data_IF_366872518968
#
_entry.id   IF_366872518968
#
_cell.length_a   1.000
_cell.length_b   1.000
_cell.length_c   1.000
_cell.angle_alpha   90.00
_cell.angle_beta   90.00
_cell.angle_gamma   90.00
#
_symmetry.space_group_name_H-M   'P 1'
#
loop_
_entity.id
_entity.type
_entity.pdbx_description
1 polymer ?
#
# COMPACT_ATOMS: atom_id res chain seq x y z
N UNK A 1 5.51 -34.67 0.71
CA UNK A 1 5.80 -33.83 -0.33
C UNK A 1 4.82 -32.57 0.84
N UNK A 2 5.64 -31.51 0.50
CA UNK A 2 4.62 -30.87 1.99
C UNK A 2 3.35 -30.13 1.37
N UNK A 3 2.27 -29.84 1.84
CA UNK A 3 0.97 -29.18 1.58
C UNK A 3 0.90 -27.66 1.61
N UNK A 4 0.72 -27.31 0.26
CA UNK A 4 1.02 -25.73 0.99
C UNK A 4 -0.76 -25.30 1.11
N UNK A 5 -1.49 -25.90 0.73
CA UNK A 5 -2.74 -25.57 1.13
C UNK A 5 -3.02 -25.45 2.95
N UNK A 6 -2.41 -26.97 3.89
CA UNK A 6 -1.92 -26.70 5.06
C UNK A 6 -1.59 -25.60 5.15
N UNK A 7 0.01 -25.49 4.83
CA UNK A 7 1.27 -24.54 5.35
C UNK A 7 0.43 -23.19 5.21
N UNK A 8 -0.56 -22.78 4.34
CA UNK A 8 -0.76 -21.37 4.27
C UNK A 8 -1.82 -21.22 4.80
N UNK A 9 -2.75 -22.50 5.61
CA UNK A 9 -4.16 -22.04 6.07
C UNK A 9 -3.41 -22.16 7.75
N UNK A 10 -1.94 -22.96 8.27
CA UNK A 10 -1.95 -22.78 9.74
C UNK A 10 -0.98 -21.34 9.56
N UNK A 11 -0.21 -20.71 8.74
CA UNK A 11 0.63 -19.64 8.83
C UNK A 11 -0.57 -18.37 8.78
N UNK A 12 -1.12 -18.25 8.21
CA UNK A 12 -2.39 -16.93 8.12
C UNK A 12 -3.10 -17.13 9.46
N UNK A 13 -3.48 -18.45 10.24
CA UNK A 13 -4.60 -18.65 11.07
C UNK A 13 -3.76 -18.39 13.03
N UNK A 14 -1.84 -18.32 12.52
CA UNK A 14 -1.19 -18.42 13.64
C UNK A 14 -1.15 -16.88 13.64
N UNK A 15 -0.35 -15.85 12.85
CA UNK A 15 -0.22 -14.85 12.01
C UNK A 15 -1.97 -14.12 12.61
N UNK A 16 -2.79 -14.32 12.32
CA UNK A 16 -3.86 -13.82 12.88
C UNK A 16 -4.26 -13.76 14.18
N UNK A 17 -3.72 -14.70 14.92
CA UNK A 17 -3.58 -15.14 16.60
C UNK A 17 -2.74 -14.18 17.52
N UNK A 18 -1.56 -13.81 16.30
CA UNK A 18 -0.34 -13.16 17.03
C UNK A 18 -0.33 -11.72 17.13
N UNK A 19 -1.41 -11.58 16.13
CA UNK A 19 -1.92 -10.15 15.75
C UNK A 19 -2.92 -9.31 16.03
N UNK A 20 -4.10 -10.76 16.63
CA UNK A 20 -5.39 -10.15 17.41
C UNK A 20 -5.64 -8.66 17.98
N UNK A 21 -4.84 -8.93 19.37
CA UNK A 21 -4.79 -7.75 20.24
C UNK A 21 -4.29 -6.78 19.87
N UNK A 22 -3.66 -5.99 18.40
CA UNK A 22 -2.91 -5.59 17.41
C UNK A 22 -4.44 -4.84 16.70
N UNK A 23 -5.45 -5.32 16.72
CA UNK A 23 -6.71 -4.63 15.93
C UNK A 23 -6.76 -4.95 14.62
N UNK A 24 -5.48 -5.95 14.18
CA UNK A 24 -5.83 -6.76 12.74
C UNK A 24 -6.87 -7.47 12.97
N UNK A 25 -7.96 -8.00 11.75
CA UNK A 25 -8.45 -8.83 11.18
C UNK A 25 -8.55 -9.11 10.28
N UNK A 26 -8.78 -10.69 9.71
CA UNK A 26 -9.18 -11.64 8.12
C UNK A 26 -9.72 -10.92 7.55
N UNK A 27 -9.76 -10.69 6.48
CA UNK A 27 -10.64 -10.63 4.88
C UNK A 27 -10.44 -11.49 4.08
N UNK A 28 -11.43 -12.73 4.24
CA UNK A 28 -11.02 -13.65 3.03
C UNK A 28 -11.46 -13.00 1.95
N UNK A 29 -12.65 -12.16 1.25
CA UNK A 29 -12.46 -11.94 0.24
C UNK A 29 -10.91 -11.43 -0.68
N UNK A 30 -10.40 -10.72 0.09
CA UNK A 30 -8.57 -10.47 -0.15
C UNK A 30 -7.36 -11.06 0.29
N UNK A 31 -7.80 -12.77 0.69
CA UNK A 31 -7.11 -13.33 1.34
C UNK A 31 -5.70 -12.11 2.60
N UNK A 32 -6.22 -11.22 2.89
CA UNK A 32 -5.74 -10.14 3.77
C UNK A 32 -5.98 -9.99 4.72
N UNK A 33 -4.64 -9.47 5.58
CA UNK A 33 -4.45 -9.40 7.17
C UNK A 33 -5.04 -7.43 6.74
N UNK A 34 -5.98 -7.40 7.54
CA UNK A 34 -6.46 -5.61 7.63
C UNK A 34 -6.36 -4.87 9.20
N UNK A 35 -5.54 -3.96 9.43
CA UNK A 35 -5.73 -2.76 10.09
C UNK A 35 -6.61 -1.70 10.06
N UNK A 36 -7.27 -1.53 10.59
CA UNK A 36 -7.97 0.25 10.75
C UNK A 36 -7.24 1.16 11.70
N UNK A 37 -6.26 1.66 11.56
CA UNK A 37 -5.74 2.81 12.63
C UNK A 37 -6.81 3.43 13.44
N UNK A 38 -6.92 3.33 14.34
CA UNK A 38 -7.63 3.90 15.28
C UNK A 38 -7.66 5.35 15.61
N UNK A 39 -6.56 6.06 14.76
CA UNK A 39 -7.31 7.30 14.82
C UNK A 39 -6.78 8.27 13.35
N UNK A 40 -6.95 7.29 12.54
CA UNK A 40 -6.96 7.36 10.82
C UNK A 40 -7.50 6.91 9.64
N UNK A 41 -8.03 7.80 8.98
CA UNK A 41 -8.78 6.79 8.33
C UNK A 41 -8.14 5.81 6.86
N UNK A 42 -6.62 5.86 7.59
CA UNK A 42 -5.88 4.76 6.38
C UNK A 42 -6.66 3.30 7.30
N UNK A 43 -6.12 2.27 5.94
CA UNK A 43 -6.34 0.79 5.91
C UNK A 43 -4.54 0.59 5.44
N UNK A 44 -4.14 0.00 6.86
CA UNK A 44 -2.92 -1.07 6.52
C UNK A 44 -3.55 -2.66 6.28
N UNK A 45 -3.44 -2.95 4.72
CA UNK A 45 -3.20 -4.63 4.69
C UNK A 45 -2.21 -4.61 4.30
N UNK A 46 -2.12 -6.33 4.71
CA UNK A 46 -0.83 -7.41 4.52
C UNK A 46 -1.52 -8.55 3.83
N UNK A 47 -0.97 -9.08 2.97
CA UNK A 47 -0.61 -9.93 1.87
C UNK A 47 0.57 -10.70 2.35
N UNK A 48 0.32 -12.21 2.16
CA UNK A 48 1.68 -13.16 1.98
C UNK A 48 1.22 -14.03 0.57
N UNK A 49 2.47 -13.60 0.11
CA UNK A 49 2.42 -14.53 -1.50
C UNK A 49 3.40 -15.94 -1.16
N UNK A 50 2.45 -16.84 -1.20
CA UNK A 50 3.22 -18.36 -0.69
C UNK A 50 3.75 -19.02 -2.81
N UNK A 51 5.08 -18.80 -2.48
CA UNK A 51 5.59 -19.58 -3.38
C UNK A 51 5.78 -21.32 -3.09
N UNK A 52 5.75 -22.55 -4.17
CA UNK A 52 6.44 -23.40 -4.19
C UNK A 52 6.96 -23.86 -5.46
N UNK A 53 8.29 -24.31 -5.94
CA UNK A 53 8.60 -25.05 -7.04
C UNK A 53 8.62 -26.89 -6.58
N UNK A 54 8.03 -27.61 -7.40
CA UNK A 54 8.02 -28.97 -6.85
C UNK A 54 9.58 -29.33 -6.13
N UNK A 55 9.27 -30.19 -4.90
CA UNK A 55 10.92 -30.65 -4.42
C UNK A 55 11.83 -29.44 -3.83
N UNK A 56 10.75 -28.42 -3.53
CA UNK A 56 11.31 -27.13 -2.78
C UNK A 56 10.79 -26.72 -1.89
N UNK A 57 11.23 -25.73 -1.11
CA UNK A 57 10.91 -25.57 0.27
C UNK A 57 9.47 -23.86 -0.19
N UNK A 58 8.22 -24.42 1.02
CA UNK A 58 7.36 -23.26 0.30
C UNK A 58 7.92 -22.00 0.86
N UNK A 59 8.13 -21.01 0.27
CA UNK A 59 8.41 -19.51 0.11
C UNK A 59 7.37 -18.63 0.15
N UNK A 60 7.60 -17.84 1.67
CA UNK A 60 6.94 -16.68 2.09
C UNK A 60 7.26 -15.31 2.25
N UNK A 61 6.73 -14.82 1.03
CA UNK A 61 7.29 -13.41 0.69
C UNK A 61 5.99 -12.32 1.25
N UNK A 62 6.21 -11.46 2.16
CA UNK A 62 5.00 -10.95 2.76
C UNK A 62 4.96 -9.52 1.96
N UNK A 63 3.73 -9.16 1.84
CA UNK A 63 3.55 -7.75 1.40
C UNK A 63 2.73 -6.79 1.77
N UNK A 64 2.66 -5.62 1.80
CA UNK A 64 2.56 -4.29 2.81
C UNK A 64 1.56 -3.07 1.95
N UNK A 65 0.81 -3.17 2.44
CA UNK A 65 -0.12 -1.64 1.62
C UNK A 65 -0.85 -0.80 2.43
N UNK A 66 -0.63 0.76 2.21
CA UNK A 66 -1.09 1.66 2.79
C UNK A 66 -2.31 2.08 1.98
N UNK A 67 -3.38 2.21 2.30
CA UNK A 67 -4.87 2.54 1.61
C UNK A 67 -5.49 3.40 2.93
N UNK A 68 -6.08 4.79 1.62
CA UNK A 68 -6.81 5.66 2.17
C UNK A 68 -7.96 5.00 1.50
N UNK A 69 -9.26 5.48 1.61
CA UNK A 69 -10.33 4.98 1.30
C UNK A 69 -11.10 6.19 0.13
N UNK A 70 -10.79 7.53 0.85
CA UNK A 70 -11.40 8.78 0.13
C UNK A 70 -10.66 9.28 -1.38
N UNK A 71 -8.86 8.85 -1.12
CA UNK A 71 -8.04 9.34 -1.53
C UNK A 71 -8.13 8.26 -3.15
N UNK A 72 -8.36 7.14 -2.58
CA UNK A 72 -8.65 5.82 -3.52
C UNK A 72 -9.75 5.89 -4.34
N UNK A 73 -10.97 6.67 -3.78
CA UNK A 73 -12.13 7.04 -4.51
C UNK A 73 -12.11 8.08 -5.81
N UNK A 74 -11.38 9.13 -5.39
CA UNK A 74 -11.18 9.95 -6.25
C UNK A 74 -10.33 9.68 -7.52
N UNK A 75 -9.24 9.06 -7.10
CA UNK A 75 -8.36 8.18 -8.01
C UNK A 75 -9.05 7.31 -9.00
N UNK A 76 -10.20 6.54 -8.46
CA UNK A 76 -10.71 5.63 -9.41
C UNK A 76 -12.03 6.05 -10.61
N UNK A 77 -12.49 7.06 -9.66
CA UNK A 77 -13.30 7.82 -10.49
C UNK A 77 -12.81 9.16 -11.61
N UNK A 78 -11.86 9.38 -11.50
CA UNK A 78 -10.82 10.10 -12.32
C UNK A 78 -10.20 9.43 -13.32
N UNK A 79 -9.56 7.88 -12.98
CA UNK A 79 -9.28 7.15 -14.04
C UNK A 79 -10.00 6.17 -14.41
N UNK A 80 -11.57 6.28 -14.04
CA UNK A 80 -12.71 5.52 -14.74
C UNK A 80 -12.16 4.09 -14.35
N UNK A 81 -11.57 3.73 -13.12
CA UNK A 81 -10.65 2.12 -13.15
C UNK A 81 -12.15 1.48 -12.87
N UNK A 82 -13.00 -0.23 -13.53
CA UNK A 82 -13.48 -0.61 -13.11
C UNK A 82 -13.56 -0.87 -11.98
N UNK A 83 -14.76 -1.75 -11.26
CA UNK A 83 -14.72 -1.84 -10.19
C UNK A 83 -14.10 -3.44 -9.57
N UNK A 84 -13.72 -4.19 -10.19
CA UNK A 84 -13.09 -5.32 -10.17
C UNK A 84 -11.74 -5.28 -10.23
N UNK A 85 -11.45 -3.89 -10.29
CA UNK A 85 -9.31 -3.64 -10.33
C UNK A 85 -9.47 -2.61 -9.12
N UNK A 86 -10.49 -2.53 -8.66
CA UNK A 86 -9.96 -1.14 -7.47
C UNK A 86 -9.76 -1.93 -6.42
N UNK A 87 -9.89 -3.30 -6.06
CA UNK A 87 -9.64 -4.08 -4.61
C UNK A 87 -8.21 -3.86 -4.64
N UNK A 88 -7.15 -4.15 -5.90
CA UNK A 88 -5.89 -4.11 -5.75
C UNK A 88 -4.66 -2.66 -5.18
N UNK A 89 -5.76 -1.73 -5.30
CA UNK A 89 -5.53 -0.17 -5.73
C UNK A 89 -4.79 0.14 -4.29
N UNK A 90 -3.37 0.34 -3.76
CA UNK A 90 -2.92 0.63 -2.44
C UNK A 90 -2.12 2.23 -3.16
N UNK A 91 -2.69 3.32 -2.17
CA UNK A 91 -1.79 4.38 -2.36
C UNK A 91 -0.11 4.56 -1.89
N UNK A 92 -0.10 3.81 -0.86
CA UNK A 92 1.71 2.91 -0.70
C UNK A 92 1.73 1.79 -0.70
N UNK A 93 2.32 0.95 -1.98
CA UNK A 93 2.62 -0.52 -1.54
C UNK A 93 4.19 -0.14 -1.43
N UNK A 94 4.07 -1.01 -0.05
CA UNK A 94 5.77 -1.41 0.56
C UNK A 94 5.70 -2.66 0.52
N UNK A 95 6.68 -3.49 -0.37
CA UNK A 95 7.36 -4.25 -0.27
C UNK A 95 8.62 -4.39 0.57
N UNK A 96 8.02 -4.65 2.00
CA UNK A 96 9.48 -4.27 3.37
C UNK A 96 10.46 -4.80 2.74
N UNK A 97 10.83 -5.46 1.94
CA UNK A 97 12.32 -5.14 1.53
C UNK A 97 13.10 -4.01 1.28
N UNK A 98 12.15 -3.14 0.19
CA UNK A 98 12.11 -1.86 0.13
C UNK A 98 12.41 -1.08 1.47
N UNK A 99 12.55 -1.32 2.68
CA UNK A 99 13.02 -0.56 3.86
C UNK A 99 14.18 -1.26 4.20
N UNK A 100 14.72 -1.96 4.31
CA UNK A 100 15.79 -2.76 5.14
C UNK A 100 17.03 -2.12 4.26
N UNK A 101 18.24 -2.54 4.60
CA UNK A 101 19.50 -2.37 4.54
C UNK A 101 19.63 -3.69 3.23
N UNK A 102 20.50 -3.17 2.24
CA UNK A 102 20.44 -3.89 1.00
C UNK A 102 20.87 -5.64 1.52
N UNK A 103 21.38 -5.58 2.60
CA UNK A 103 21.53 -7.54 3.18
C UNK A 103 20.10 -8.26 3.60
N UNK A 104 19.36 -7.16 3.54
CA UNK A 104 17.79 -8.01 4.17
C UNK A 104 16.83 -7.20 3.31
N UNK A 105 17.00 -7.35 1.43
CA UNK A 105 15.79 -6.85 0.92
C UNK A 105 15.37 -8.24 -0.13
N UNK A 106 15.89 -9.23 0.59
CA UNK A 106 14.81 -10.19 0.26
C UNK A 106 14.81 -11.34 1.28
N UNK A 107 14.10 -10.92 2.20
CA UNK A 107 13.02 -11.36 3.43
C UNK A 107 12.30 -12.64 2.68
N UNK A 108 12.69 -13.77 2.58
CA UNK A 108 11.49 -14.84 2.37
C UNK A 108 11.96 -16.18 3.56
N UNK A 109 10.48 -15.72 4.20
CA UNK A 109 10.43 -17.05 5.38
C UNK A 109 10.35 -18.25 4.61
N UNK A 110 10.94 -19.29 5.65
CA UNK A 110 11.14 -20.84 4.21
C UNK A 110 10.25 -21.55 5.41
N UNK A 111 9.66 -22.72 4.91
CA UNK A 111 8.85 -23.71 5.35
C UNK A 111 9.52 -24.94 4.54
N UNK A 112 9.96 -25.87 5.02
CA UNK A 112 10.35 -27.10 4.36
C UNK A 112 8.85 -28.30 4.82
N UNK A 113 8.89 -28.31 6.46
CA UNK A 113 7.83 -29.28 6.67
C UNK A 113 6.37 -28.35 7.62
N UNK A 114 5.91 -28.97 7.61
CA UNK A 114 4.22 -28.13 8.76
C UNK A 114 4.50 -28.20 10.18
N UNK A 115 5.66 -28.77 10.29
CA UNK A 115 6.45 -28.59 11.96
C UNK A 115 7.10 -27.25 12.03
N UNK A 116 7.99 -26.77 10.96
CA UNK A 116 8.20 -25.64 10.93
C UNK A 116 7.76 -24.72 10.89
N UNK A 117 5.97 -24.29 10.64
CA UNK A 117 5.21 -23.00 10.39
C UNK A 117 5.09 -21.94 11.39
N UNK A 118 5.13 -22.83 12.71
CA UNK A 118 4.97 -21.79 14.31
C UNK A 118 6.03 -21.23 14.46
N UNK A 119 7.52 -21.85 14.25
CA UNK A 119 8.45 -20.96 14.23
C UNK A 119 9.48 -20.30 13.41
N UNK A 120 8.78 -20.42 11.93
CA UNK A 120 8.12 -19.50 11.08
C UNK A 120 7.63 -18.21 11.54
N UNK A 121 6.31 -18.45 11.58
CA UNK A 121 5.37 -17.23 12.00
C UNK A 121 5.98 -16.63 13.40
N UNK A 122 6.56 -17.22 14.44
CA UNK A 122 7.59 -16.58 15.26
C UNK A 122 8.79 -15.10 14.59
N UNK A 123 9.96 -16.11 13.84
CA UNK A 123 10.66 -14.95 12.83
C UNK A 123 9.38 -14.02 12.60
N UNK A 124 8.44 -14.40 11.41
CA UNK A 124 7.67 -13.81 11.10
C UNK A 124 7.10 -12.31 11.84
N UNK A 125 6.72 -12.49 12.80
CA UNK A 125 5.48 -11.56 13.64
C UNK A 125 7.10 -10.97 14.29
N UNK A 126 8.11 -11.18 15.05
CA UNK A 126 9.36 -10.31 15.47
C UNK A 126 9.67 -9.84 14.86
N UNK A 127 9.75 -9.60 12.98
CA UNK A 127 10.33 -8.95 12.16
C UNK A 127 8.96 -8.10 12.08
N UNK A 128 8.01 -8.61 11.89
CA UNK A 128 6.89 -7.29 11.25
C UNK A 128 6.95 -6.53 12.46
N UNK A 129 6.62 -6.58 14.02
CA UNK A 129 7.06 -5.62 14.61
C UNK A 129 7.76 -4.89 15.14
N UNK A 130 9.24 -5.32 14.76
CA UNK A 130 10.38 -4.33 14.65
C UNK A 130 10.42 -3.51 13.58
N UNK A 131 9.62 -3.94 12.20
CA UNK A 131 10.02 -3.29 10.87
C UNK A 131 8.83 -2.70 10.09
N UNK A 132 7.69 -3.21 10.00
CA UNK A 132 6.65 -3.12 9.55
C UNK A 132 5.49 -2.04 10.23
N UNK A 133 5.31 -2.82 11.46
CA UNK A 133 4.54 -1.68 12.57
C UNK A 133 4.69 -0.35 12.63
N UNK A 134 6.49 -0.09 12.68
CA UNK A 134 6.47 1.23 13.01
C UNK A 134 6.36 2.07 12.02
N UNK A 135 6.53 1.35 10.60
CA UNK A 135 6.44 2.08 9.14
C UNK A 135 5.09 2.95 9.17
N UNK A 136 3.80 1.66 9.38
CA UNK A 136 2.51 2.05 9.27
C UNK A 136 2.37 3.31 10.44
N UNK A 137 2.79 2.86 11.38
CA UNK A 137 2.18 4.14 12.07
C UNK A 137 2.71 5.30 11.86
N UNK A 138 4.04 5.35 11.24
CA UNK A 138 4.40 6.75 10.69
C UNK A 138 3.79 7.50 9.36
N UNK A 139 2.64 6.40 8.41
CA UNK A 139 2.64 6.56 7.84
C UNK A 139 0.97 6.89 7.67
N UNK A 140 0.34 6.34 8.89
CA UNK A 140 -0.77 5.99 8.68
C UNK A 140 -1.92 7.58 8.33
N UNK A 141 -1.66 8.45 8.05
CA UNK A 141 -2.52 9.61 7.48
C UNK A 141 -2.01 10.09 6.28
N UNK A 142 -2.77 11.01 5.71
CA UNK A 142 -2.91 11.41 4.31
C UNK A 142 -1.43 12.88 4.18
N UNK A 143 -1.31 13.48 5.37
CA UNK A 143 -0.35 13.86 5.78
C UNK A 143 0.97 13.68 5.77
N UNK A 144 1.41 12.51 6.00
CA UNK A 144 2.65 11.74 6.20
C UNK A 144 2.45 11.24 4.36
N UNK A 145 1.26 10.39 3.98
CA UNK A 145 1.45 10.15 2.43
C UNK A 145 1.85 11.27 1.71
N UNK A 146 1.37 12.25 1.76
CA UNK A 146 1.34 13.10 0.74
C UNK A 146 3.25 13.56 0.69
N UNK A 147 3.67 13.75 2.37
CA UNK A 147 5.17 13.61 2.59
C UNK A 147 5.79 12.96 1.85
N UNK A 148 5.46 11.50 1.71
CA UNK A 148 6.18 10.14 0.76
C UNK A 148 5.88 10.68 -0.35
N UNK A 149 4.81 10.70 -0.80
CA UNK A 149 4.75 10.97 -2.47
C UNK A 149 5.68 11.90 -3.11
N UNK A 150 5.27 13.28 -2.60
CA UNK A 150 5.48 14.96 -2.74
C UNK A 150 6.80 15.57 -2.39
N UNK A 151 7.47 14.32 -1.64
CA UNK A 151 8.91 14.85 -1.15
C UNK A 151 9.68 15.49 -2.60
N UNK A 152 9.83 14.68 -3.47
CA UNK A 152 10.22 14.97 -4.85
C UNK A 152 9.45 14.79 -5.76
N UNK A 153 8.29 15.09 -6.54
CA UNK A 153 7.43 14.86 -6.95
C UNK A 153 8.26 14.32 -8.89
N UNK A 154 9.69 15.09 -9.15
CA UNK A 154 10.10 14.56 -10.43
C UNK A 154 10.63 13.39 -10.19
N UNK A 155 11.41 12.98 -9.21
CA UNK A 155 11.99 11.67 -9.46
C UNK A 155 11.28 10.50 -8.71
N UNK A 156 11.73 9.25 -9.23
CA UNK A 156 10.46 8.20 -8.83
C UNK A 156 10.19 8.07 -7.44
N UNK A 157 9.15 7.82 -7.23
CA UNK A 157 8.92 7.14 -5.60
C UNK A 157 9.21 5.92 -5.28
N UNK A 158 9.94 5.23 -4.46
CA UNK A 158 9.96 4.00 -3.91
C UNK A 158 8.89 3.21 -3.82
N UNK A 159 7.53 4.24 -3.09
CA UNK A 159 6.67 3.35 -2.31
C UNK A 159 5.89 3.73 -2.94
N UNK A 160 5.45 3.81 -4.06
CA UNK A 160 4.28 3.88 -5.39
C UNK A 160 5.46 4.07 -6.96
N UNK A 161 5.97 2.48 -7.10
CA UNK A 161 6.72 2.27 -8.42
C UNK A 161 5.70 2.74 -9.40
N UNK A 162 4.96 2.55 -9.72
CA UNK A 162 3.83 3.13 -10.80
C UNK A 162 3.31 4.43 -10.98
N UNK A 163 4.31 5.16 -11.87
CA UNK A 163 4.28 6.61 -11.90
C UNK A 163 2.48 7.29 -12.12
N UNK A 164 1.73 6.02 -13.02
CA UNK A 164 0.33 6.73 -12.96
C UNK A 164 0.00 6.64 -11.60
N UNK A 165 -0.49 5.67 -10.83
CA UNK A 165 -0.60 5.63 -9.37
C UNK A 165 -0.09 6.67 -8.89
N UNK A 166 1.18 7.06 -8.62
CA UNK A 166 2.05 7.67 -7.87
C UNK A 166 1.51 9.50 -8.35
N UNK A 167 1.56 9.87 -9.47
CA UNK A 167 1.18 11.35 -10.15
C UNK A 167 -0.44 11.10 -9.59
N UNK A 168 -1.34 10.41 -9.72
CA UNK A 168 -2.77 10.59 -9.39
C UNK A 168 -2.90 10.64 -8.36
N UNK A 169 -2.03 9.83 -7.07
CA UNK A 169 -2.24 9.55 -5.56
C UNK A 169 -1.35 11.01 -4.89
N UNK A 170 -0.53 11.48 -5.37
CA UNK A 170 0.25 12.57 -5.15
C UNK A 170 -0.23 14.08 -5.15
N UNK A 171 -1.12 14.07 -6.64
CA UNK A 171 -2.05 15.03 -6.48
C UNK A 171 -3.34 15.29 -5.68
N UNK A 172 -4.34 14.31 -5.67
CA UNK A 172 -4.92 14.39 -4.74
C UNK A 172 -4.63 14.35 -2.91
N UNK A 173 -3.42 13.78 -2.54
CA UNK A 173 -2.98 14.09 -1.62
C UNK A 173 -2.51 14.97 -1.19
N UNK A 174 -1.77 16.24 -2.18
CA UNK A 174 -1.30 17.71 -2.12
C UNK A 174 -2.40 18.13 -2.15
N UNK A 175 -3.86 18.24 -2.68
CA UNK A 175 -4.72 18.94 -2.69
C UNK A 175 -5.68 18.86 -1.31
N UNK A 176 -5.52 17.41 -1.00
CA UNK A 176 -6.10 17.44 0.58
C UNK A 176 -5.16 17.85 1.91
N UNK A 177 -4.08 18.19 1.41
CA UNK A 177 -2.93 18.45 2.64
C UNK A 177 -2.49 19.59 2.82
N UNK A 178 -2.32 20.26 1.25
CA UNK A 178 -1.37 21.67 1.00
C UNK A 178 -2.23 22.78 0.66
N UNK A 179 -1.20 23.98 0.91
CA UNK A 179 -2.30 25.45 0.61
C UNK A 179 -2.24 24.80 -1.12
N UNK A 180 -3.33 25.67 -1.29
CA UNK A 180 -4.06 25.59 -2.98
C UNK A 180 -3.02 25.40 -3.78
N UNK A 181 -2.29 26.75 -4.07
CA UNK A 181 -1.06 27.58 -4.58
C UNK A 181 -0.16 25.85 -5.05
N UNK A 182 0.61 25.65 -4.06
CA UNK A 182 1.51 24.52 -3.71
C UNK A 182 0.97 22.91 -4.14
N UNK A 183 -0.35 22.71 -3.96
CA UNK A 183 -0.87 21.48 -4.83
C UNK A 183 -1.38 21.76 -6.10
N UNK A 184 -1.84 22.57 -6.30
CA UNK A 184 -1.86 23.25 -8.07
C UNK A 184 -0.41 23.22 -8.64
N UNK A 185 1.41 23.40 -8.02
CA UNK A 185 2.56 23.06 -8.42
C UNK A 185 2.69 21.82 -8.89
N UNK A 186 2.64 20.82 -7.54
CA UNK A 186 2.37 19.37 -7.63
C UNK A 186 1.84 19.05 -8.92
N UNK A 187 0.52 19.20 -9.05
CA UNK A 187 -0.19 18.57 -10.34
C UNK A 187 0.66 19.30 -11.78
N UNK A 188 1.05 20.50 -11.70
CA UNK A 188 1.29 20.77 -12.85
C UNK A 188 2.60 19.95 -13.14
N UNK A 189 3.58 19.47 -12.16
CA UNK A 189 4.42 18.88 -12.66
C UNK A 189 4.36 17.30 -12.80
N UNK A 190 3.59 16.68 -11.84
CA UNK A 190 2.44 15.31 -12.45
C UNK A 190 1.93 15.28 -13.95
N UNK A 191 1.61 16.56 -13.95
CA UNK A 191 0.59 16.59 -15.58
C UNK A 191 2.34 16.46 -16.79
N UNK A 192 3.24 17.06 -16.33
CA UNK A 192 4.07 16.80 -17.36
C UNK A 192 4.87 15.68 -17.20
N UNK A 193 4.74 15.09 -16.33
CA UNK A 193 5.33 13.53 -15.86
C UNK A 193 4.28 12.91 -16.70
N UNK A 194 2.64 12.86 -16.86
CA UNK A 194 1.78 12.52 -17.40
C UNK A 194 1.80 12.01 -19.30
N UNK A 195 2.39 13.35 -19.51
CA UNK A 195 2.24 13.26 -21.28
C UNK A 195 3.64 12.56 -21.53
N UNK A 196 4.52 12.09 -20.92
CA UNK A 196 5.80 11.61 -21.35
C UNK A 196 5.31 10.11 -21.26
N UNK A 197 4.78 9.33 -19.98
CA UNK A 197 4.52 8.14 -19.71
C UNK A 197 3.10 7.65 -20.69
N UNK A 198 3.66 6.43 -21.39
CA UNK A 198 2.58 5.64 -21.99
C UNK A 198 1.99 6.90 -23.35
N UNK A 199 3.11 7.84 -23.87
CA UNK A 199 2.97 8.95 -24.87
C UNK A 199 1.56 9.36 -24.39
N UNK A 200 1.53 9.72 -23.27
CA UNK A 200 -0.02 10.51 -22.91
C UNK A 200 -1.35 10.04 -22.38
N UNK A 201 -1.23 8.95 -22.84
CA UNK A 201 -2.59 7.84 -23.11
C UNK A 201 -3.63 8.44 -21.47
N UNK A 202 -2.57 8.49 -20.36
CA UNK A 202 -3.42 8.82 -19.45
C UNK A 202 -3.39 10.15 -18.81
N UNK A 203 -3.07 11.27 -19.88
CA UNK A 203 -3.37 12.87 -19.70
C UNK A 203 -4.46 12.86 -19.06
N UNK A 204 -5.75 12.83 -20.31
CA UNK A 204 -7.06 13.16 -20.19
C UNK A 204 -7.52 12.58 -18.39
N UNK A 205 -7.18 11.62 -18.14
CA UNK A 205 -7.47 10.74 -16.82
C UNK A 205 -6.82 11.60 -15.84
N UNK A 206 -5.59 11.87 -16.55
CA UNK A 206 -5.07 12.50 -15.08
C UNK A 206 -5.76 13.56 -14.56
N UNK A 207 -6.04 14.87 -15.87
CA UNK A 207 -6.87 15.91 -15.67
C UNK A 207 -7.89 15.62 -15.06
N UNK A 208 -9.23 14.72 -15.31
CA UNK A 208 -10.43 14.32 -14.24
C UNK A 208 -9.92 13.89 -12.62
N UNK A 209 -8.76 13.34 -12.47
CA UNK A 209 -8.16 12.95 -11.16
C UNK A 209 -7.92 15.00 -10.35
N UNK A 210 -7.22 15.64 -11.44
CA UNK A 210 -7.05 16.46 -10.73
C UNK A 210 -8.23 17.44 -10.46
N UNK A 211 -8.96 17.44 -11.33
CA UNK A 211 -10.51 18.35 -11.18
C UNK A 211 -11.61 17.63 -10.03
N UNK A 212 -10.97 16.60 -9.69
CA UNK A 212 -12.23 15.86 -8.83
C UNK A 212 -11.26 16.20 -7.56
N UNK A 213 -9.90 16.11 -7.40
CA UNK A 213 -9.12 16.07 -6.15
C UNK A 213 -9.93 17.62 -5.68
N UNK A 214 -9.30 19.01 -6.66
CA UNK A 214 -10.11 20.29 -5.83
C UNK A 214 -11.18 20.86 -5.96
N UNK A 215 -12.23 19.36 -6.61
CA UNK A 215 -13.34 20.32 -6.03
C UNK A 215 -13.79 19.12 -4.88
N UNK A 216 -13.32 18.32 -4.23
CA UNK A 216 -13.37 17.52 -3.08
C UNK A 216 -12.81 18.49 -1.77
N UNK A 217 -11.30 18.61 -2.35
CA UNK A 217 -11.56 19.91 -1.28
C UNK A 217 -12.35 20.87 -1.12
N UNK A 218 -12.24 21.83 -2.25
CA UNK A 218 -13.31 23.14 -2.45
C UNK A 218 -14.76 22.38 -1.49
N UNK A 219 -15.40 21.19 -1.83
CA UNK A 219 -16.13 20.33 -0.51
C UNK A 219 -15.98 20.21 1.26
N UNK A 220 -14.58 20.38 1.29
CA UNK A 220 -14.54 20.17 2.17
C UNK A 220 -14.43 18.73 2.64
N UNK A 221 -14.08 17.58 1.75
CA UNK A 221 -14.73 16.16 1.57
C UNK A 221 -13.32 15.37 2.02
N UNK A 222 -12.30 16.07 2.43
CA UNK A 222 -10.86 15.80 2.89
C UNK A 222 -10.68 15.79 4.11
N UNK A 223 -11.36 14.81 4.99
CA UNK A 223 -10.96 15.03 6.59
C UNK A 223 -9.50 15.76 6.61
N UNK A 224 -9.60 16.94 7.64
CA UNK A 224 -8.44 17.72 7.64
C UNK A 224 -7.85 16.39 8.90
N UNK A 225 -6.39 16.61 8.74
CA UNK A 225 -5.64 15.68 9.59
C UNK A 225 -5.53 16.95 10.28
N UNK A 226 -5.88 17.03 11.50
CA UNK A 226 -6.22 17.75 12.75
C UNK A 226 -5.29 16.36 13.62
#
# INVERSE_FOLDING_TARGET
MINVKEVRKQFKDLVLLGLKHEGYRYEAKREAIKRTATKSTSKTEWRCHFRTLTGSPIRIEPSFSIRLPSVEAVFHEGMNTPPAYRDMTSILWANVSEFLPKENQKIIFSVETTSQVEECVRSYLDWYRQFVSPYFETHSNTIAIDSVLNSDPRNPCRFQPSVIHRCGFGAITAFACRAYDDAEAIAAVYSDTMKLVDRGFHVDFFAKVVSLARKKRDEGAFEEGK
#
